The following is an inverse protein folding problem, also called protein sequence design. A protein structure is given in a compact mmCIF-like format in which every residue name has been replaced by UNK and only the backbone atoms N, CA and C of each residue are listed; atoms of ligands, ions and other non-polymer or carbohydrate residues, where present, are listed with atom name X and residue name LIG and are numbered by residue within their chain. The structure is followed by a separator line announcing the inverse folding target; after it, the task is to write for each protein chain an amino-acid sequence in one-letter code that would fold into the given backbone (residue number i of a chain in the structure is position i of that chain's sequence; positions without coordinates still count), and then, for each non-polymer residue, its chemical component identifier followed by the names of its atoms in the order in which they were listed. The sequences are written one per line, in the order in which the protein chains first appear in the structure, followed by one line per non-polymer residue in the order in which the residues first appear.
data_IF_289469272333
#
_entry.id   IF_289469272333
#
_cell.length_a   1.000
_cell.length_b   1.000
_cell.length_c   1.000
_cell.angle_alpha   90.00
_cell.angle_beta   90.00
_cell.angle_gamma   90.00
#
_symmetry.space_group_name_H-M   'P 1'
#
loop_
_entity.id
_entity.type
_entity.pdbx_description
1 polymer ?
#
# COMPACT_ATOMS: atom_id res chain seq x y z
N UNK A 1 -7.72 -2.67 -11.77
CA UNK A 1 -6.52 -2.10 -10.81
C UNK A 1 -5.57 -3.09 -10.82
N UNK A 2 -4.31 -2.17 -10.06
CA UNK A 2 -3.02 -2.77 -9.83
C UNK A 2 -2.97 -3.22 -8.50
N UNK A 3 -2.32 -4.19 -7.62
CA UNK A 3 -2.75 -3.72 -6.21
C UNK A 3 -2.18 -5.68 -5.89
N UNK A 4 -2.15 -5.48 -4.58
CA UNK A 4 -1.34 -6.77 -3.70
C UNK A 4 -3.04 -7.65 -3.60
N UNK A 5 -2.03 -8.71 -3.76
CA UNK A 5 -3.52 -9.57 -3.77
C UNK A 5 -4.01 -9.76 -1.91
N UNK A 6 -5.42 -10.06 -1.92
CA UNK A 6 -6.30 -9.49 -0.95
C UNK A 6 -7.01 -8.51 -1.08
N UNK A 7 -6.57 -7.53 -1.38
CA UNK A 7 -7.37 -6.16 -2.22
C UNK A 7 -8.32 -6.17 -3.05
N UNK A 8 -8.42 -7.30 -3.82
CA UNK A 8 -9.56 -7.63 -4.15
C UNK A 8 -10.82 -8.26 -3.54
N UNK A 9 -10.81 -8.44 -2.25
CA UNK A 9 -12.14 -8.92 -1.82
C UNK A 9 -13.11 -8.14 -1.82
N UNK A 10 -14.33 -8.14 -2.08
CA UNK A 10 -15.58 -7.71 -2.67
C UNK A 10 -15.69 -6.67 -1.42
N UNK A 11 -15.73 -7.29 0.05
CA UNK A 11 -16.10 -6.27 1.05
C UNK A 11 -15.41 -4.52 1.02
N UNK A 12 -14.16 -4.67 0.14
CA UNK A 12 -13.65 -3.50 0.30
C UNK A 12 -14.11 -2.73 -0.78
N UNK A 13 -14.30 -3.08 -2.15
CA UNK A 13 -15.44 -2.40 -3.13
C UNK A 13 -16.56 -2.47 -3.51
N UNK A 14 -17.70 -2.63 -2.67
CA UNK A 14 -18.76 -3.46 -3.18
C UNK A 14 -19.95 -2.06 -3.12
N UNK A 15 -19.88 -0.81 -2.65
CA UNK A 15 -20.46 0.06 -3.02
C UNK A 15 -20.36 0.91 -4.64
N UNK A 16 -18.72 0.23 -4.52
CA UNK A 16 -18.72 0.64 -6.58
C UNK A 16 -19.04 -0.53 -6.71
N UNK A 17 -19.12 -2.03 -7.12
CA UNK A 17 -20.13 -2.48 -7.48
C UNK A 17 -21.68 -2.32 -7.63
N UNK A 18 -22.44 -1.78 -6.54
CA UNK A 18 -23.32 -1.64 -6.00
C UNK A 18 -23.71 -0.52 -6.86
N UNK A 19 -23.20 0.75 -7.67
CA UNK A 19 -23.47 1.74 -7.71
C UNK A 19 -23.27 1.72 -8.95
N UNK A 20 -22.12 0.86 -9.87
CA UNK A 20 -21.56 0.90 -11.38
C UNK A 20 -22.01 -0.65 -11.78
N UNK A 21 -22.39 -1.56 -11.35
CA UNK A 21 -23.18 -3.11 -11.90
C UNK A 21 -21.95 -3.77 -12.17
N UNK A 22 -20.85 -3.81 -11.87
CA UNK A 22 -19.40 -4.28 -11.90
C UNK A 22 -18.25 -4.32 -11.43
N UNK A 23 -17.35 -5.19 -11.42
CA UNK A 23 -16.69 -5.22 -10.48
C UNK A 23 -15.00 -4.77 -11.36
N UNK A 24 -14.40 -3.82 -10.17
CA UNK A 24 -12.78 -3.88 -10.70
C UNK A 24 -11.88 -5.14 -11.56
N UNK A 25 -11.47 -5.04 -12.68
CA UNK A 25 -10.67 -5.75 -13.17
C UNK A 25 -9.61 -5.95 -12.23
N UNK A 26 -8.47 -6.91 -11.78
CA UNK A 26 -7.51 -7.14 -10.79
C UNK A 26 -5.96 -7.37 -11.40
N UNK A 27 -4.98 -7.22 -11.20
CA UNK A 27 -3.64 -7.54 -11.88
C UNK A 27 -2.88 -7.70 -10.70
N UNK A 28 -1.93 -8.14 -9.91
CA UNK A 28 -0.90 -8.57 -8.73
C UNK A 28 0.35 -8.27 -8.81
N UNK A 29 0.97 -7.97 -7.30
CA UNK A 29 2.21 -8.07 -7.75
C UNK A 29 2.72 -8.53 -6.26
N UNK A 30 3.96 -9.04 -5.95
CA UNK A 30 4.24 -9.58 -4.63
C UNK A 30 5.33 -8.73 -3.89
N UNK A 31 5.81 -7.39 -4.77
CA UNK A 31 6.91 -6.66 -4.09
C UNK A 31 6.80 -5.48 -5.02
N UNK A 32 7.04 -4.59 -4.21
CA UNK A 32 6.97 -2.79 -4.42
C UNK A 32 8.14 -2.93 -6.18
N UNK A 33 8.77 -3.42 -6.26
CA UNK A 33 10.05 -3.09 -7.07
C UNK A 33 9.51 -3.92 -8.68
N UNK A 34 8.76 -5.09 -8.65
CA UNK A 34 8.27 -5.57 -8.99
C UNK A 34 6.80 -4.59 -10.01
N UNK A 35 6.30 -4.12 -9.10
CA UNK A 35 5.00 -3.09 -9.10
C UNK A 35 5.49 -2.27 -10.19
N UNK A 36 6.90 -1.53 -9.83
CA UNK A 36 7.42 -0.28 -10.29
C UNK A 36 7.80 -0.96 -11.76
N UNK A 37 8.48 -2.09 -11.71
CA UNK A 37 9.03 -2.30 -13.23
C UNK A 37 8.30 -2.84 -14.32
N UNK A 38 7.22 -2.94 -13.73
CA UNK A 38 5.92 -3.92 -14.64
C UNK A 38 5.49 -2.34 -15.27
N UNK A 39 5.21 -1.35 -14.74
CA UNK A 39 4.77 0.01 -14.70
C UNK A 39 5.42 0.74 -15.86
N UNK A 40 7.31 0.84 -14.93
CA UNK A 40 8.21 1.70 -15.77
C UNK A 40 8.30 0.59 -17.42
N UNK A 41 7.67 -0.55 -17.71
CA UNK A 41 8.12 -1.20 -18.54
C UNK A 41 7.11 -1.30 -19.63
N UNK A 42 5.53 -0.71 -19.46
CA UNK A 42 4.55 -0.25 -20.11
C UNK A 42 3.64 -0.87 -19.82
N UNK A 43 3.53 -1.71 -18.85
CA UNK A 43 2.25 -2.38 -18.21
C UNK A 43 1.19 -0.93 -17.92
N UNK A 44 0.37 -1.05 -17.97
CA UNK A 44 -1.04 0.26 -18.31
C UNK A 44 -2.23 -0.37 -16.75
N UNK A 45 -2.41 0.54 -15.71
CA UNK A 45 -3.51 0.03 -15.00
C UNK A 45 -4.10 1.34 -14.84
N UNK A 46 -5.40 1.56 -14.72
CA UNK A 46 -6.41 3.05 -13.73
C UNK A 46 -5.75 3.00 -12.76
N UNK A 47 -5.43 2.10 -11.66
CA UNK A 47 -5.27 2.35 -10.34
C UNK A 47 -4.02 1.38 -9.77
N UNK A 48 -2.96 2.11 -9.16
CA UNK A 48 -1.84 1.41 -8.83
C UNK A 48 -2.02 1.49 -7.16
N UNK A 49 -1.61 0.96 -6.35
CA UNK A 49 -1.47 0.72 -4.60
C UNK A 49 0.19 0.53 -4.24
N UNK A 50 1.23 0.84 -4.77
CA UNK A 50 2.38 0.72 -4.27
C UNK A 50 2.76 1.37 -2.59
N UNK A 51 3.70 0.80 -1.88
CA UNK A 51 3.82 1.24 -0.89
C UNK A 51 4.44 2.87 -0.64
N UNK A 52 3.94 3.48 0.82
CA UNK A 52 4.12 5.23 0.31
C UNK A 52 5.71 5.43 0.16
N UNK A 53 6.91 4.54 0.08
CA UNK A 53 7.98 5.44 0.12
C UNK A 53 8.52 4.91 -1.42
N UNK A 54 7.28 4.55 -2.42
CA UNK A 54 7.81 4.49 -3.64
C UNK A 54 6.96 5.49 -3.92
N UNK A 55 6.06 6.08 -3.91
CA UNK A 55 5.50 7.21 -4.50
C UNK A 55 6.35 8.56 -5.35
N UNK A 56 7.40 8.28 -4.70
CA UNK A 56 8.36 9.61 -5.29
C UNK A 56 9.28 9.02 -6.16
N UNK A 57 9.42 7.91 -6.21
CA UNK A 57 9.97 7.26 -7.58
C UNK A 57 8.91 7.14 -8.95
N UNK A 58 7.75 6.82 -8.16
CA UNK A 58 6.65 7.05 -9.19
C UNK A 58 6.68 8.01 -10.10
N UNK A 59 6.59 9.14 -9.24
CA UNK A 59 5.79 10.78 -9.75
C UNK A 59 7.46 11.29 -10.80
N UNK A 60 8.45 10.97 -9.64
CA UNK A 60 9.88 11.16 -10.97
C UNK A 60 9.88 10.41 -12.07
N UNK A 61 9.38 9.32 -12.21
CA UNK A 61 9.73 8.64 -13.42
C UNK A 61 8.69 8.85 -14.15
N UNK A 62 7.27 9.94 -13.78
CA UNK A 62 6.16 10.39 -14.81
C UNK A 62 5.59 9.07 -15.08
N UNK A 63 5.04 8.21 -13.84
CA UNK A 63 4.48 7.04 -14.15
C UNK A 63 2.94 7.43 -13.42
N UNK A 64 2.64 8.24 -12.62
CA UNK A 64 1.54 8.59 -12.07
C UNK A 64 1.34 10.28 -12.14
N UNK A 65 -0.34 10.82 -11.81
CA UNK A 65 -0.46 11.80 -11.97
C UNK A 65 -0.96 12.55 -10.77
N UNK A 66 -1.28 13.61 -10.20
CA UNK A 66 -1.83 14.16 -9.09
C UNK A 66 -2.88 13.93 -8.59
N UNK A 67 -3.86 13.48 -7.97
CA UNK A 67 -4.80 13.38 -7.85
C UNK A 67 -5.71 14.45 -7.72
N UNK A 68 -7.00 14.52 -8.61
CA UNK A 68 -8.13 15.26 -8.58
C UNK A 68 -9.10 15.01 -7.24
N UNK A 69 -8.80 15.67 -5.85
CA UNK A 69 -9.16 15.41 -4.57
C UNK A 69 -10.36 15.93 -4.42
N UNK A 70 -11.07 16.99 -5.20
CA UNK A 70 -12.72 17.37 -5.43
C UNK A 70 -13.03 16.30 -5.49
N UNK A 71 -12.73 15.14 -6.41
CA UNK A 71 -13.84 14.09 -6.91
C UNK A 71 -13.87 12.77 -6.01
N UNK A 72 -13.28 13.19 -4.85
CA UNK A 72 -12.87 11.81 -3.27
C UNK A 72 -13.64 12.45 -2.55
N UNK A 73 -15.41 12.53 -2.52
CA UNK A 73 -15.67 13.18 -1.57
C UNK A 73 -15.11 12.20 -0.30
N UNK A 74 -14.37 12.28 0.51
CA UNK A 74 -14.30 10.78 1.61
C UNK A 74 -12.99 11.59 2.06
N UNK A 75 -12.03 12.44 0.82
CA UNK A 75 -10.90 12.59 0.96
C UNK A 75 -10.19 13.54 2.51
N UNK A 76 -11.32 14.30 3.22
CA UNK A 76 -11.53 15.22 3.93
C UNK A 76 -11.52 14.14 5.41
N UNK A 77 -11.79 13.12 5.36
CA UNK A 77 -11.63 12.11 6.21
C UNK A 77 -10.41 11.39 6.86
N UNK A 78 -9.57 11.80 6.12
CA UNK A 78 -7.96 11.07 6.10
C UNK A 78 -7.61 11.88 7.54
N UNK A 79 -7.04 11.12 8.35
CA UNK A 79 -6.18 11.99 9.50
C UNK A 79 -5.21 12.76 8.48
N UNK A 80 -5.51 14.05 9.16
CA UNK A 80 -4.55 14.94 8.99
C UNK A 80 -2.97 14.31 9.06
N UNK A 81 -2.15 13.64 10.06
CA UNK A 81 -0.90 12.74 10.20
C UNK A 81 -0.38 12.34 8.82
N UNK A 82 -1.37 11.51 8.28
CA UNK A 82 -1.33 10.78 7.42
C UNK A 82 -0.81 12.10 6.05
N UNK A 83 -1.41 12.92 5.97
CA UNK A 83 -0.83 13.77 4.81
C UNK A 83 0.00 14.92 4.68
N UNK A 84 0.69 14.76 6.33
CA UNK A 84 1.65 15.92 6.14
C UNK A 84 2.90 15.49 5.89
N UNK A 85 3.01 14.89 4.48
CA UNK A 85 4.17 14.47 3.41
C UNK A 85 4.58 15.17 2.61
N UNK A 86 5.53 15.74 2.26
CA UNK A 86 5.86 16.15 0.88
C UNK A 86 6.19 15.24 -0.43
N UNK A 87 6.43 13.99 0.06
CA UNK A 87 6.13 13.03 -0.48
C UNK A 87 4.40 13.05 -1.41
N UNK A 88 3.65 12.91 -0.26
CA UNK A 88 2.14 12.73 -1.00
C UNK A 88 1.28 13.66 -1.40
N UNK A 89 2.11 15.14 -1.22
CA UNK A 89 1.45 16.40 -1.18
C UNK A 89 2.67 17.45 -1.67
N UNK A 90 2.77 17.95 -2.83
CA UNK A 90 3.70 19.00 -2.96
C UNK A 90 2.91 20.41 -3.80
N UNK A 91 3.47 21.14 -4.46
CA UNK A 91 2.77 22.42 -4.90
C UNK A 91 2.17 21.86 -5.92
N UNK A 92 2.20 21.21 -6.37
CA UNK A 92 1.43 20.95 -7.52
C UNK A 92 0.36 19.82 -7.98
N UNK A 93 -0.47 19.29 -6.33
CA UNK A 93 -0.88 18.40 -5.99
C UNK A 93 -0.71 17.36 -5.00
N UNK A 94 -1.75 16.38 -4.77
CA UNK A 94 -1.65 15.29 -4.22
C UNK A 94 -1.37 14.17 -4.76
N UNK A 95 -0.25 13.62 -4.68
CA UNK A 95 0.29 12.29 -5.00
C UNK A 95 -0.33 11.34 -4.67
N UNK A 96 -0.79 11.04 -3.37
CA UNK A 96 -0.89 9.30 -2.33
C UNK A 96 -2.24 9.98 -2.26
N UNK A 97 -2.97 8.84 -2.02
CA UNK A 97 -4.34 9.18 -1.29
C UNK A 97 -3.61 8.03 -0.26
N UNK A 98 -3.78 8.04 0.92
CA UNK A 98 -3.50 7.02 2.38
C UNK A 98 -4.69 6.37 2.36
N UNK A 99 -4.61 4.49 2.37
CA UNK A 99 -5.75 4.00 1.79
C UNK A 99 -5.68 3.01 3.24
N UNK A 100 -4.66 2.17 3.21
CA UNK A 100 -3.93 1.45 4.76
C UNK A 100 -2.86 1.96 5.55
N UNK A 101 -2.37 1.42 6.33
CA UNK A 101 -0.82 1.50 7.03
C UNK A 101 -1.11 0.29 7.90
N UNK A 102 -0.61 -0.51 7.98
CA UNK A 102 0.59 -1.28 9.45
C UNK A 102 1.97 -1.17 9.51
N UNK A 103 2.38 -2.13 10.45
CA UNK A 103 3.84 -2.47 10.54
C UNK A 103 4.08 -3.82 10.58
N UNK A 104 5.19 -4.06 10.02
CA UNK A 104 6.08 -5.47 9.98
C UNK A 104 6.07 -5.78 11.42
N UNK A 105 5.49 -6.89 12.17
CA UNK A 105 5.96 -7.24 13.47
C UNK A 105 6.10 -9.04 13.21
N UNK A 106 6.60 -9.23 14.71
CA UNK A 106 7.37 -10.71 14.70
C UNK A 106 6.04 -11.21 14.91
N UNK A 107 5.66 -12.01 14.16
CA UNK A 107 4.64 -13.52 14.38
C UNK A 107 5.42 -14.60 15.39
N UNK A 108 4.94 -15.10 16.28
CA UNK A 108 5.30 -16.20 16.94
C UNK A 108 4.95 -17.16 17.36
N UNK A 109 4.71 -18.71 17.82
CA UNK A 109 4.27 -19.53 17.86
C UNK A 109 4.17 -19.28 19.59
N UNK A 110 3.15 -19.13 20.59
CA UNK A 110 3.62 -19.02 22.39
C UNK A 110 3.52 -19.89 22.67
N UNK A 111 3.42 -21.36 22.65
CA UNK A 111 2.98 -22.60 22.70
C UNK A 111 5.18 -22.74 22.64
N UNK A 112 5.38 -22.38 22.20
CA UNK A 112 7.02 -22.56 21.99
C UNK A 112 8.03 -21.30 22.38
N UNK A 113 7.49 -20.54 21.96
CA UNK A 113 8.71 -19.02 22.10
C UNK A 113 8.10 -18.30 23.04
N UNK A 114 8.77 -17.93 24.47
CA UNK A 114 8.48 -16.84 25.48
C UNK A 114 8.34 -15.22 25.22
N UNK A 115 7.40 -14.50 25.02
CA UNK A 115 6.98 -13.25 24.48
C UNK A 115 8.39 -12.30 25.00
N UNK A 116 9.26 -12.48 26.01
CA UNK A 116 9.88 -11.81 26.25
C UNK A 116 11.44 -12.42 24.89
N UNK A 117 11.69 -13.15 24.74
CA UNK A 117 12.77 -13.60 23.65
C UNK A 117 12.16 -12.92 22.29
N UNK A 118 10.59 -12.47 21.76
CA UNK A 118 10.10 -11.84 20.35
C UNK A 118 10.23 -10.01 21.42
N UNK A 119 10.92 -9.53 22.57
CA UNK A 119 10.63 -8.16 22.15
C UNK A 119 11.56 -7.09 21.72
N UNK A 120 12.45 -8.06 21.29
CA UNK A 120 13.26 -7.44 19.93
C UNK A 120 13.37 -7.93 18.59
N UNK A 121 13.81 -7.42 17.80
CA UNK A 121 13.89 -8.11 16.46
C UNK A 121 15.40 -8.99 16.15
N UNK A 122 16.15 -8.86 17.82
CA UNK A 122 17.24 -9.58 18.02
C UNK A 122 17.04 -11.44 18.11
N UNK A 123 15.80 -11.37 18.27
CA UNK A 123 15.23 -12.85 18.19
C UNK A 123 15.96 -13.45 16.54
N UNK A 124 15.94 -13.03 15.46
CA UNK A 124 16.10 -13.54 14.87
C UNK A 124 17.55 -13.89 14.41
N UNK A 125 18.42 -13.84 15.27
CA UNK A 125 20.09 -13.70 15.09
C UNK A 125 20.38 -14.38 16.46
N UNK A 126 19.16 -14.86 17.61
CA UNK A 126 19.71 -15.48 18.45
C UNK A 126 19.64 -16.97 18.19
N UNK A 127 20.88 -17.94 18.49
CA UNK A 127 21.43 -18.65 18.13
C UNK A 127 20.93 -20.40 18.62
N UNK A 128 19.89 -19.82 19.88
CA UNK A 128 18.47 -20.52 20.31
C UNK A 128 17.40 -20.70 19.24
N UNK A 129 17.30 -19.85 18.09
CA UNK A 129 16.03 -20.06 17.52
C UNK A 129 16.74 -20.49 16.33
N UNK A 130 17.78 -21.16 15.91
CA UNK A 130 18.68 -21.57 14.84
C UNK A 130 18.50 -23.07 14.44
N UNK A 131 17.39 -22.97 12.84
CA UNK A 131 17.33 -24.03 12.26
C UNK A 131 16.64 -23.74 11.10
#
# INVERSE_FOLDING_TARGET
VFDWAGFEEPVIFQGYVDKYGDSPTFAFYGDDDEAYQKLASGFKADVAHPCSQMVSKYRDAGLIEPWDVSRIPAFSTIDPSFLHSPIFKDDTGVWYIPTDWGATAIAYNKDTVPAEDVASLNVFIDPKYQG
#
